data_IF_448097208687
#
_entry.id   IF_448097208687
#
_cell.length_a   1.000
_cell.length_b   1.000
_cell.length_c   1.000
_cell.angle_alpha   90.00
_cell.angle_beta   90.00
_cell.angle_gamma   90.00
#
_symmetry.space_group_name_H-M   'P 1'
#
loop_
_entity.id
_entity.type
_entity.pdbx_description
1 polymer ?
#
# COMPACT_ATOMS: atom_id res chain seq x y z
N UNK A 1 13.25 -21.37 -7.32
CA UNK A 1 11.84 -20.35 -7.39
C UNK A 1 12.66 -19.43 -6.53
N UNK A 2 12.48 -18.54 -7.34
CA UNK A 2 13.09 -17.16 -7.02
C UNK A 2 12.06 -16.44 -6.11
N UNK A 3 11.75 -16.43 -4.93
CA UNK A 3 11.36 -15.55 -3.94
C UNK A 3 11.72 -14.55 -4.43
N UNK A 4 10.80 -13.42 -4.69
CA UNK A 4 10.99 -12.30 -5.15
C UNK A 4 10.77 -11.78 -4.08
N UNK A 5 11.77 -10.60 -3.53
CA UNK A 5 11.87 -10.49 -2.26
C UNK A 5 10.68 -9.21 -2.34
N UNK A 6 9.78 -8.87 -0.95
CA UNK A 6 8.58 -7.96 -1.56
C UNK A 6 8.78 -6.99 -0.40
N UNK A 7 10.14 -6.18 -0.77
CA UNK A 7 11.13 -5.29 -0.15
C UNK A 7 10.81 -4.21 0.33
N UNK A 8 10.09 -3.24 -0.88
CA UNK A 8 9.74 -1.71 -0.79
C UNK A 8 8.55 -1.57 -0.48
N UNK A 9 7.05 -2.28 -1.03
CA UNK A 9 5.85 -1.95 -0.70
C UNK A 9 5.05 -2.47 0.23
N UNK A 10 5.93 -3.58 0.90
CA UNK A 10 5.68 -3.94 1.95
C UNK A 10 5.63 -2.85 2.96
N UNK A 11 6.99 -2.57 3.41
CA UNK A 11 7.42 -1.81 4.60
C UNK A 11 6.22 -0.12 4.76
N UNK A 12 5.74 0.16 3.15
CA UNK A 12 5.46 1.42 3.35
C UNK A 12 3.77 1.27 3.26
N UNK A 13 3.30 0.57 2.67
CA UNK A 13 1.87 0.31 2.88
C UNK A 13 1.78 -0.65 4.62
N UNK A 14 2.99 -1.32 5.33
CA UNK A 14 2.56 -1.55 6.43
C UNK A 14 2.58 -0.06 7.80
N UNK A 15 2.79 0.61 7.28
CA UNK A 15 2.29 1.74 8.30
C UNK A 15 1.10 2.86 8.34
N UNK A 16 0.50 2.75 8.90
CA UNK A 16 -0.87 3.16 9.61
C UNK A 16 -0.80 4.69 9.28
N UNK A 17 -1.19 5.86 7.78
CA UNK A 17 -1.63 7.42 8.14
C UNK A 17 0.12 7.53 7.42
N UNK A 18 0.78 6.74 6.58
CA UNK A 18 1.85 6.86 5.84
C UNK A 18 0.84 7.15 4.31
N UNK A 19 1.40 8.05 3.80
CA UNK A 19 1.30 8.49 2.38
C UNK A 19 2.19 8.03 1.24
N UNK A 20 1.52 7.47 0.31
CA UNK A 20 1.69 6.55 -0.78
C UNK A 20 1.53 7.58 -1.84
N UNK A 21 2.21 6.97 -3.38
CA UNK A 21 2.01 7.81 -4.64
C UNK A 21 2.18 6.81 -5.92
N UNK A 22 1.30 6.05 -6.42
CA UNK A 22 1.91 5.76 -8.21
C UNK A 22 2.29 7.09 -8.87
N UNK A 23 2.72 8.40 -8.80
CA UNK A 23 3.06 9.24 -9.69
C UNK A 23 1.80 9.99 -10.18
N UNK A 24 0.26 9.86 -10.06
CA UNK A 24 -0.59 10.17 -10.74
C UNK A 24 -1.57 10.75 -9.26
N UNK A 25 -1.75 9.58 -8.14
CA UNK A 25 -2.96 9.70 -7.08
C UNK A 25 -1.73 9.41 -6.11
N UNK A 26 -2.57 9.88 -4.67
CA UNK A 26 -1.73 10.26 -3.40
C UNK A 26 -2.94 9.70 -2.50
N UNK A 27 -2.80 8.23 -1.88
CA UNK A 27 -2.83 7.56 -0.63
C UNK A 27 -2.78 7.61 0.58
N UNK A 28 -3.74 7.59 1.19
CA UNK A 28 -3.27 7.53 2.59
C UNK A 28 -3.51 6.23 2.97
N UNK A 29 -2.74 5.37 4.08
CA UNK A 29 -3.01 4.18 4.83
C UNK A 29 -3.80 4.16 5.58
N UNK A 30 -4.67 3.90 5.10
CA UNK A 30 -6.05 3.58 6.28
C UNK A 30 -5.96 2.51 7.17
N UNK A 31 -5.81 1.30 6.60
CA UNK A 31 -5.56 -0.03 7.62
C UNK A 31 -4.23 -0.74 6.69
N UNK A 32 -2.92 -0.77 7.42
CA UNK A 32 -1.89 -1.53 6.92
C UNK A 32 -2.09 -2.84 6.26
N UNK A 33 -1.11 -3.11 5.18
CA UNK A 33 -0.74 -4.73 5.17
C UNK A 33 -0.25 -5.46 5.89
N UNK A 34 -1.44 -5.94 6.29
CA UNK A 34 -1.28 -7.06 8.22
C UNK A 34 -0.01 -8.62 7.30
N UNK A 35 1.20 -9.08 7.98
CA UNK A 35 1.72 -10.04 7.50
C UNK A 35 0.68 -11.21 7.90
N UNK A 36 0.68 -12.27 7.32
CA UNK A 36 -0.06 -13.34 7.66
C UNK A 36 0.14 -13.87 9.11
N UNK A 37 -1.06 -14.50 9.82
CA UNK A 37 -1.68 -15.34 9.24
C UNK A 37 -3.20 -14.36 8.75
N UNK A 38 -3.23 -12.69 9.27
CA UNK A 38 -4.31 -11.79 9.52
C UNK A 38 -4.06 -10.86 7.86
N UNK A 39 -4.94 -11.28 7.08
CA UNK A 39 -5.18 -10.93 5.84
C UNK A 39 -3.97 -10.04 4.57
N UNK A 40 -3.35 -10.23 3.68
CA UNK A 40 -2.83 -9.48 2.61
C UNK A 40 -3.53 -8.98 2.22
N UNK A 41 -4.24 -7.64 2.48
CA UNK A 41 -4.95 -6.81 2.09
C UNK A 41 -4.73 -5.43 2.94
N UNK A 42 -4.45 -4.18 2.71
CA UNK A 42 -4.69 -3.09 2.75
C UNK A 42 -5.38 -2.29 2.04
N UNK A 43 -5.89 -1.29 3.14
CA UNK A 43 -7.10 -0.42 3.16
C UNK A 43 -6.09 1.37 2.44
N UNK A 44 -6.27 2.14 1.26
CA UNK A 44 -5.90 3.18 0.98
C UNK A 44 -7.08 4.00 1.06
N UNK A 45 -6.80 5.06 1.06
CA UNK A 45 -7.89 6.16 0.83
C UNK A 45 -7.07 6.94 -0.01
N UNK A 46 -7.48 7.51 -1.67
CA UNK A 46 -7.24 8.48 -2.20
C UNK A 46 -8.08 9.83 -2.30
N UNK A 47 -6.96 10.62 -1.75
CA UNK A 47 -6.59 11.70 -1.41
C UNK A 47 -7.54 12.84 -2.09
N UNK A 48 -7.82 12.32 -3.05
CA UNK A 48 -8.73 13.60 -4.35
C UNK A 48 -9.96 13.24 -4.46
N UNK A 49 -10.46 12.03 -4.16
CA UNK A 49 -11.85 11.17 -4.05
C UNK A 49 -12.38 10.90 -2.73
N UNK A 50 -11.03 11.10 -1.39
CA UNK A 50 -12.24 10.41 -0.32
C UNK A 50 -12.21 9.13 -0.67
N UNK A 51 -12.30 8.40 -1.53
CA UNK A 51 -12.83 6.99 -1.59
C UNK A 51 -11.40 5.76 -1.24
N UNK A 52 -12.15 4.79 -0.13
CA UNK A 52 -11.45 3.90 0.42
C UNK A 52 -11.48 2.38 0.07
N UNK A 53 -10.55 2.07 -0.33
CA UNK A 53 -10.60 0.62 -1.06
C UNK A 53 -9.49 -0.10 -0.56
N UNK A 54 -9.84 -1.59 -0.27
CA UNK A 54 -9.57 -2.37 -0.28
C UNK A 54 -7.88 -3.22 -1.30
N UNK A 55 -7.06 -3.50 -1.05
CA UNK A 55 -6.19 -3.51 -1.97
C UNK A 55 -5.14 -4.52 -1.64
N UNK A 56 -4.95 -6.00 -2.47
CA UNK A 56 -3.98 -7.18 -2.00
C UNK A 56 -2.91 -6.79 -2.42
N UNK A 57 -1.96 -7.60 -1.44
CA UNK A 57 -0.47 -7.14 -1.88
C UNK A 57 -0.17 -7.39 -3.41
N UNK A 58 -0.73 -8.37 -4.25
CA UNK A 58 -0.10 -8.40 -5.75
C UNK A 58 -0.65 -6.76 -6.54
N UNK A 59 -2.20 -6.68 -5.96
CA UNK A 59 -2.35 -5.07 -6.23
C UNK A 59 -1.89 -4.05 -5.77
N UNK A 60 -1.12 -3.65 -4.91
CA UNK A 60 -0.27 -2.77 -4.28
C UNK A 60 0.74 -2.84 -4.94
N UNK A 61 1.27 -3.96 -5.23
CA UNK A 61 2.12 -4.77 -5.91
C UNK A 61 2.64 -3.64 -7.68
N UNK A 62 1.29 -4.41 -8.46
CA UNK A 62 1.40 -3.57 -9.58
C UNK A 62 1.13 -1.99 -9.99
N UNK A 63 0.69 -1.60 -9.21
CA UNK A 63 0.22 -0.16 -8.83
C UNK A 63 1.47 0.70 -8.55
N UNK A 64 2.80 -0.12 -8.21
CA UNK A 64 4.19 0.56 -8.17
C UNK A 64 4.31 1.99 -7.05
N UNK A 65 3.34 1.55 -5.85
CA UNK A 65 3.68 2.53 -5.16
C UNK A 65 4.70 2.98 -4.60
N UNK A 66 4.92 4.25 -3.75
CA UNK A 66 6.17 5.14 -3.35
C UNK A 66 5.72 5.81 -2.14
N UNK A 67 6.37 5.31 -0.98
CA UNK A 67 6.27 6.70 0.41
C UNK A 67 6.38 8.01 -0.26
N UNK A 68 5.61 8.80 -0.03
CA UNK A 68 6.26 10.40 0.20
C UNK A 68 6.52 10.70 1.50
N UNK A 69 7.74 11.23 1.47
CA UNK A 69 8.49 11.52 2.76
C UNK A 69 8.49 13.58 2.69
N UNK A 70 7.58 13.65 4.01
CA UNK A 70 7.98 15.02 4.19
C UNK A 70 9.10 15.69 4.82
#
# INVERSE_FOLDING_TARGET
MVTAAPTQIDEAAATQDAYLTDGVDLYRVVRPLDVPPRSETAELENCWTLGVRTYTADELWRMGLRRVRA
#
